data_IF_991813899704
#
_entry.id   IF_991813899704
#
_cell.length_a   1.000
_cell.length_b   1.000
_cell.length_c   1.000
_cell.angle_alpha   90.00
_cell.angle_beta   90.00
_cell.angle_gamma   90.00
#
_symmetry.space_group_name_H-M   'P 1'
#
loop_
_entity.id
_entity.type
_entity.pdbx_description
1 polymer ?
#
# COMPACT_ATOMS: atom_id res chain seq x y z
N UNK A 1 -2.52 30.55 5.92
CA UNK A 1 -3.40 29.45 6.84
C UNK A 1 -2.54 28.62 7.58
N UNK A 2 -3.39 28.73 8.99
CA UNK A 2 -2.42 26.92 9.62
C UNK A 2 -2.92 25.54 9.31
N UNK A 3 -1.97 24.98 8.78
CA UNK A 3 -2.45 23.59 8.17
C UNK A 3 -1.81 22.67 9.14
N UNK A 4 -2.30 21.52 9.60
CA UNK A 4 -2.15 20.41 10.36
C UNK A 4 -2.10 19.21 9.15
N UNK A 5 -0.81 18.67 9.36
CA UNK A 5 -0.45 17.58 8.79
C UNK A 5 -0.08 16.61 9.34
N UNK A 6 -0.46 14.97 9.37
CA UNK A 6 -0.37 13.94 10.06
C UNK A 6 0.59 13.15 9.73
N UNK A 7 1.74 12.99 10.44
CA UNK A 7 2.93 12.10 10.30
C UNK A 7 2.89 10.87 11.21
N UNK A 8 1.62 10.45 11.64
CA UNK A 8 1.33 9.24 12.28
C UNK A 8 1.45 7.99 11.55
N UNK A 9 1.35 7.94 9.93
CA UNK A 9 1.84 7.08 8.94
C UNK A 9 3.60 6.77 8.95
N UNK A 10 4.42 7.70 9.64
CA UNK A 10 5.69 7.73 9.56
C UNK A 10 6.17 6.71 10.71
N UNK A 11 5.10 6.54 11.87
CA UNK A 11 5.61 5.85 13.15
C UNK A 11 4.65 4.53 12.95
N UNK A 12 3.93 4.48 12.40
CA UNK A 12 2.41 3.25 12.55
C UNK A 12 3.62 2.31 11.16
N UNK A 13 3.39 1.05 12.21
CA UNK A 13 4.35 -0.31 11.95
C UNK A 13 6.24 -0.17 11.19
N UNK A 14 6.47 0.97 12.19
CA UNK A 14 8.05 1.63 11.93
C UNK A 14 7.75 2.62 10.60
N UNK A 15 7.14 2.80 9.92
CA UNK A 15 6.95 3.59 8.85
C UNK A 15 7.21 3.15 7.82
N UNK A 16 7.03 1.73 6.97
CA UNK A 16 7.79 1.32 6.16
C UNK A 16 6.06 0.96 5.44
N UNK A 17 6.53 1.23 4.06
CA UNK A 17 5.49 0.95 3.09
C UNK A 17 4.30 2.02 2.65
N UNK A 18 3.15 1.87 1.92
CA UNK A 18 2.91 2.94 0.70
C UNK A 18 1.90 3.91 2.02
N UNK A 19 1.86 3.86 3.25
CA UNK A 19 1.05 4.69 3.93
C UNK A 19 1.88 5.93 4.21
N UNK A 20 3.43 5.25 4.30
CA UNK A 20 4.22 6.22 4.54
C UNK A 20 4.77 7.18 3.57
N UNK A 21 5.13 6.62 2.71
CA UNK A 21 5.68 6.83 1.24
C UNK A 21 4.32 7.74 0.56
N UNK A 22 3.21 7.60 0.96
CA UNK A 22 1.68 8.37 0.53
C UNK A 22 1.68 9.71 1.34
N UNK A 23 1.61 9.73 2.80
CA UNK A 23 1.87 10.94 3.45
C UNK A 23 3.07 11.74 3.01
N UNK A 24 4.10 11.01 2.81
CA UNK A 24 5.23 11.69 2.38
C UNK A 24 5.51 12.83 0.99
N UNK A 25 4.82 11.70 -0.01
CA UNK A 25 4.41 12.80 -0.81
C UNK A 25 4.01 13.85 -1.06
N UNK A 26 2.46 13.66 -0.45
CA UNK A 26 1.50 14.49 -0.41
C UNK A 26 2.27 16.11 0.68
N UNK A 27 3.02 15.65 1.92
CA UNK A 27 3.49 16.52 2.74
C UNK A 27 4.77 17.25 1.78
N UNK A 28 5.23 16.47 1.07
CA UNK A 28 6.54 17.36 0.27
C UNK A 28 5.89 18.35 -0.54
N UNK A 29 4.78 17.66 -1.77
CA UNK A 29 4.02 18.93 -2.29
C UNK A 29 3.84 20.14 -1.78
N UNK A 30 2.95 20.05 -0.61
CA UNK A 30 2.41 20.79 0.32
C UNK A 30 3.60 22.22 0.83
N UNK A 31 4.39 21.35 1.08
CA UNK A 31 5.91 22.41 1.54
C UNK A 31 6.48 22.92 0.16
N UNK A 32 6.17 22.14 -0.97
CA UNK A 32 6.70 22.98 -2.39
C UNK A 32 6.05 24.45 -3.06
N UNK A 33 4.49 23.75 -2.34
CA UNK A 33 3.84 25.15 -3.38
C UNK A 33 3.03 26.04 -1.93
N UNK A 34 3.05 25.74 -0.53
CA UNK A 34 3.10 26.89 0.18
C UNK A 34 3.22 28.00 -0.18
N UNK A 35 2.53 28.89 0.13
CA UNK A 35 2.77 30.88 0.70
C UNK A 35 4.02 30.53 1.71
N UNK A 36 4.34 31.89 1.47
CA UNK A 36 5.45 32.56 2.80
C UNK A 36 4.40 32.45 3.93
N UNK A 37 3.29 32.94 4.21
CA UNK A 37 2.25 33.36 4.64
C UNK A 37 1.78 32.24 5.49
N UNK A 38 2.10 30.73 5.36
CA UNK A 38 1.20 29.65 5.52
C UNK A 38 2.13 29.14 6.40
N UNK A 39 1.50 28.67 8.11
CA UNK A 39 1.96 28.01 9.05
C UNK A 39 2.13 26.39 8.66
N UNK A 40 2.88 25.31 8.94
CA UNK A 40 2.54 24.02 8.69
C UNK A 40 2.97 23.58 10.20
N UNK A 41 2.25 22.70 10.87
CA UNK A 41 2.04 22.31 12.14
C UNK A 41 2.09 20.50 11.92
N UNK A 42 2.83 19.80 12.24
CA UNK A 42 2.57 18.08 12.02
C UNK A 42 2.33 17.34 13.33
N UNK A 43 1.08 16.24 13.18
CA UNK A 43 0.80 15.72 14.40
C UNK A 43 1.87 14.16 14.53
N UNK A 44 2.38 14.28 15.51
CA UNK A 44 3.28 12.96 16.00
C UNK A 44 2.94 12.10 17.37
N UNK A 45 3.65 11.36 18.06
CA UNK A 45 3.24 10.32 18.76
C UNK A 45 4.55 10.09 19.65
N UNK A 46 4.98 11.18 20.61
CA UNK A 46 6.61 10.80 21.29
C UNK A 46 6.50 9.17 22.24
N UNK A 47 5.04 9.10 22.06
CA UNK A 47 5.21 7.24 23.17
C UNK A 47 5.18 6.14 21.91
N UNK A 48 5.22 6.66 20.66
CA UNK A 48 5.64 5.47 19.92
C UNK A 48 7.04 5.74 19.04
N UNK A 49 7.57 4.90 19.16
CA UNK A 49 9.14 4.60 18.51
C UNK A 49 9.18 5.65 17.06
N UNK A 50 9.98 5.90 16.64
CA UNK A 50 10.33 6.56 15.48
C UNK A 50 10.47 5.77 14.42
N UNK A 51 10.02 6.08 13.50
CA UNK A 51 9.93 5.77 12.01
C UNK A 51 11.32 5.09 11.77
N UNK A 52 11.23 3.26 10.75
CA UNK A 52 12.43 2.92 10.48
C UNK A 52 12.87 3.46 9.19
N UNK A 53 11.92 4.07 8.27
CA UNK A 53 12.32 4.31 7.18
C UNK A 53 12.20 6.24 6.88
N UNK A 54 11.28 7.04 7.52
CA UNK A 54 10.88 8.16 7.76
C UNK A 54 10.72 8.51 9.16
N UNK A 55 11.59 9.36 10.08
CA UNK A 55 11.64 9.99 11.10
C UNK A 55 10.80 11.20 11.35
N UNK A 56 10.17 11.49 12.00
CA UNK A 56 9.04 12.33 11.93
C UNK A 56 9.70 13.80 12.14
N UNK A 57 10.38 13.79 13.48
CA UNK A 57 11.20 14.85 14.05
C UNK A 57 12.55 15.29 12.94
N UNK A 58 12.99 14.42 12.48
CA UNK A 58 14.28 14.68 11.42
C UNK A 58 13.29 15.16 10.25
N UNK A 59 12.54 14.60 9.96
CA UNK A 59 11.39 15.26 8.59
C UNK A 59 11.02 16.73 9.12
N UNK A 60 10.33 17.41 10.10
CA UNK A 60 9.65 18.25 10.51
C UNK A 60 10.63 19.30 10.77
N UNK A 61 12.13 18.84 11.11
CA UNK A 61 12.72 20.12 11.57
C UNK A 61 13.51 20.49 9.86
N UNK A 62 13.79 19.51 9.08
CA UNK A 62 14.08 19.78 7.74
C UNK A 62 13.40 20.99 7.06
N UNK A 63 12.14 20.63 6.93
CA UNK A 63 11.38 21.42 6.66
C UNK A 63 10.44 22.45 6.80
N UNK A 64 10.85 22.85 8.40
CA UNK A 64 10.73 23.97 9.10
C UNK A 64 9.13 23.53 9.87
N UNK A 65 8.62 22.68 9.91
CA UNK A 65 6.96 22.08 10.57
C UNK A 65 7.40 21.87 12.46
N UNK A 66 6.29 22.59 12.48
CA UNK A 66 6.31 22.57 13.79
C UNK A 66 5.19 21.66 14.45
N UNK A 67 6.00 20.64 15.38
CA UNK A 67 5.79 19.35 15.98
C UNK A 67 4.59 19.58 16.82
N UNK A 68 3.70 18.57 16.46
CA UNK A 68 2.44 18.66 17.86
C UNK A 68 2.56 17.29 18.22
N UNK A 69 2.38 17.39 19.63
CA UNK A 69 2.71 15.66 20.31
C UNK A 69 1.38 15.31 21.08
N UNK A 70 1.02 14.10 20.47
CA UNK A 70 -0.58 13.74 20.86
C UNK A 70 -0.27 13.03 22.03
N UNK A 71 1.10 12.59 22.20
CA UNK A 71 0.96 12.16 23.88
C UNK A 71 0.64 13.53 25.04
N UNK A 72 0.76 14.70 24.42
CA UNK A 72 0.44 15.64 25.88
C UNK A 72 -0.98 16.46 25.18
N UNK A 73 -1.47 16.55 24.05
CA UNK A 73 -2.73 17.07 24.00
C UNK A 73 -3.74 16.20 22.97
N UNK A 74 -4.86 16.62 23.01
CA UNK A 74 -6.12 15.58 21.96
C UNK A 74 -5.41 16.65 20.75
N UNK A 75 -5.98 15.98 19.47
CA UNK A 75 -6.48 16.52 18.11
C UNK A 75 -6.73 17.61 18.42
N UNK A 76 -7.99 17.65 18.98
CA UNK A 76 -8.80 18.70 18.74
C UNK A 76 -8.56 19.92 19.66
N UNK A 77 -8.05 20.04 20.98
CA UNK A 77 -6.58 20.53 22.05
C UNK A 77 -5.67 21.49 20.80
N UNK A 78 -4.78 20.27 20.02
CA UNK A 78 -4.04 21.16 19.05
C UNK A 78 -4.51 21.90 18.12
N UNK A 79 -5.77 21.80 17.34
CA UNK A 79 -6.66 22.55 16.38
C UNK A 79 -6.71 23.50 17.37
N UNK A 80 -7.50 23.78 18.40
CA UNK A 80 -7.81 24.99 18.94
C UNK A 80 -6.73 25.87 19.45
N UNK A 81 -5.90 25.26 20.35
CA UNK A 81 -4.14 26.31 20.53
C UNK A 81 -3.62 26.76 19.16
N UNK A 82 -3.42 26.06 18.26
CA UNK A 82 -3.19 26.72 17.50
C UNK A 82 -3.72 27.32 16.16
N UNK A 83 -4.78 27.32 16.35
CA UNK A 83 -6.17 28.20 15.28
C UNK A 83 -5.72 27.35 14.15
N UNK A 84 -5.86 25.93 14.24
CA UNK A 84 -5.59 25.44 12.80
C UNK A 84 -6.69 25.66 12.15
N UNK A 85 -6.97 26.06 10.18
CA UNK A 85 -7.90 26.09 9.64
C UNK A 85 -7.96 25.00 9.14
N UNK A 86 -6.80 23.88 8.39
CA UNK A 86 -6.72 22.53 7.38
C UNK A 86 -6.30 21.47 8.28
N UNK A 87 -6.96 20.19 8.40
CA UNK A 87 -6.54 19.39 8.74
C UNK A 87 -6.25 18.30 7.68
N UNK A 88 -4.69 17.59 7.81
CA UNK A 88 -4.79 16.68 6.12
C UNK A 88 -4.48 15.10 7.87
N UNK A 89 -5.44 14.11 6.97
CA UNK A 89 -5.56 12.65 7.78
C UNK A 89 -5.37 12.00 6.33
N UNK A 90 -4.47 11.56 6.25
CA UNK A 90 -4.07 10.68 5.14
C UNK A 90 -4.55 9.10 5.17
N UNK A 91 -4.75 8.40 6.33
CA UNK A 91 -4.80 7.48 6.72
C UNK A 91 -5.88 6.71 8.04
N UNK A 92 -7.21 7.19 7.62
CA UNK A 92 -8.27 7.08 8.93
C UNK A 92 -7.68 6.08 9.51
N UNK A 93 -7.82 5.14 9.27
CA UNK A 93 -7.59 3.73 9.92
C UNK A 93 -6.43 3.32 10.92
N UNK A 94 -5.60 4.42 10.99
CA UNK A 94 -4.47 4.50 11.83
C UNK A 94 -4.96 5.26 13.36
N UNK A 95 -6.25 5.66 13.53
CA UNK A 95 -7.04 5.95 14.98
C UNK A 95 -7.51 5.76 14.98
N UNK A 96 -7.38 4.31 15.20
CA UNK A 96 -8.17 3.51 16.33
C UNK A 96 -8.25 3.99 17.76
N UNK A 97 -6.78 4.72 18.32
CA UNK A 97 -6.63 5.30 19.70
C UNK A 97 -6.67 6.54 19.97
N UNK A 98 -7.11 7.36 18.95
CA UNK A 98 -7.11 8.62 19.24
C UNK A 98 -8.38 9.27 19.23
N UNK A 99 -8.73 9.95 19.89
CA UNK A 99 -10.34 10.81 19.74
C UNK A 99 -10.24 11.44 18.75
N UNK A 100 -11.16 11.51 17.58
CA UNK A 100 -11.81 12.27 16.23
C UNK A 100 -12.78 13.54 16.79
N UNK A 101 -12.96 13.28 18.02
CA UNK A 101 -13.96 14.64 18.51
C UNK A 101 -13.74 15.57 18.33
N UNK A 102 -14.53 16.67 17.93
CA UNK A 102 -14.77 18.00 18.16
C UNK A 102 -13.39 18.99 17.48
N UNK A 103 -13.03 18.16 16.20
CA UNK A 103 -12.73 18.74 15.13
C UNK A 103 -13.66 19.19 14.45
N UNK A 104 -13.20 20.68 14.15
CA UNK A 104 -13.80 21.13 14.03
C UNK A 104 -13.56 22.49 12.72
N UNK A 105 -12.10 22.03 12.42
CA UNK A 105 -11.79 22.89 11.43
C UNK A 105 -12.01 21.79 10.02
N UNK A 106 -11.66 22.60 8.75
CA UNK A 106 -11.64 21.39 7.94
C UNK A 106 -10.81 20.63 7.82
N UNK A 107 -11.18 19.33 6.81
CA UNK A 107 -10.45 17.99 7.45
C UNK A 107 -10.64 17.53 6.02
N UNK A 108 -9.15 17.02 5.28
CA UNK A 108 -8.81 16.45 4.33
C UNK A 108 -8.24 15.04 4.34
N UNK A 109 -9.34 14.08 4.59
CA UNK A 109 -9.83 12.89 5.14
C UNK A 109 -9.45 11.37 4.30
N UNK A 110 -8.29 10.74 4.34
CA UNK A 110 -8.04 9.39 3.20
C UNK A 110 -8.55 7.79 4.47
N UNK A 111 -9.29 7.01 3.90
CA UNK A 111 -9.35 5.52 3.55
C UNK A 111 -8.65 4.82 2.47
N UNK A 112 -7.25 4.23 2.81
CA UNK A 112 -6.99 3.67 1.41
C UNK A 112 -7.49 2.34 0.70
N UNK A 113 -7.88 1.86 2.33
CA UNK A 113 -8.19 0.21 2.34
C UNK A 113 -9.93 0.25 2.85
N UNK A 114 -10.47 -0.97 2.92
CA UNK A 114 -11.80 -1.44 3.57
C UNK A 114 -11.43 -2.85 4.12
N UNK A 115 -9.86 -3.07 3.48
CA UNK A 115 -9.80 -4.65 3.45
C UNK A 115 -10.04 -5.59 4.89
N UNK A 116 -10.35 -4.96 6.32
CA UNK A 116 -10.82 -5.28 7.13
C UNK A 116 -11.94 -5.73 7.30
N UNK A 117 -13.04 -4.86 6.58
CA UNK A 117 -14.16 -5.82 6.87
C UNK A 117 -14.66 -6.01 5.40
N UNK A 118 -14.13 -6.51 3.87
CA UNK A 118 -14.19 -7.33 3.44
C UNK A 118 -13.60 -8.73 3.47
N UNK A 119 -12.62 -8.77 4.15
CA UNK A 119 -12.21 -9.90 4.81
C UNK A 119 -13.25 -11.20 5.40
N UNK A 120 -14.01 -10.25 6.08
CA UNK A 120 -14.87 -10.65 7.45
C UNK A 120 -16.02 -11.25 5.96
N UNK A 121 -16.46 -10.47 5.73
CA UNK A 121 -17.96 -10.56 4.66
C UNK A 121 -17.71 -12.01 3.88
N UNK A 122 -16.67 -11.71 3.19
CA UNK A 122 -15.95 -12.60 2.36
C UNK A 122 -15.40 -14.15 3.10
N UNK A 123 -16.03 -13.89 3.60
CA UNK A 123 -14.71 -15.75 4.26
C UNK A 123 -13.62 -15.42 3.76
N UNK A 124 -13.01 -14.75 3.22
CA UNK A 124 -11.62 -14.33 2.76
C UNK A 124 -10.61 -15.56 3.23
N UNK A 125 -10.54 -14.96 5.06
CA UNK A 125 -10.06 -15.58 6.19
C UNK A 125 -9.58 -17.10 5.90
N UNK A 126 -10.94 -17.67 5.89
CA UNK A 126 -10.79 -19.06 5.77
C UNK A 126 -10.20 -19.92 4.35
N UNK A 127 -10.27 -18.98 3.36
CA UNK A 127 -8.92 -19.05 2.66
C UNK A 127 -7.95 -18.91 1.82
N UNK A 128 -7.11 -17.76 3.12
CA UNK A 128 -5.59 -17.15 3.93
C UNK A 128 -5.42 -18.33 4.66
N UNK A 129 -6.10 -19.21 5.29
CA UNK A 129 -5.14 -20.20 5.94
C UNK A 129 -4.46 -20.71 5.12
N UNK A 130 -3.21 -20.78 5.28
CA UNK A 130 -1.86 -21.52 5.16
C UNK A 130 -1.78 -22.02 6.17
N UNK A 131 -1.29 -23.57 6.57
CA UNK A 131 -0.92 -24.18 7.59
C UNK A 131 0.37 -24.06 7.52
N UNK A 132 0.88 -24.02 6.90
CA UNK A 132 2.36 -23.91 6.70
C UNK A 132 3.06 -22.85 7.55
N UNK A 133 2.12 -21.80 7.81
CA UNK A 133 3.36 -20.38 8.41
C UNK A 133 2.46 -19.63 10.08
N UNK A 134 1.44 -20.86 10.22
CA UNK A 134 1.07 -20.38 11.56
C UNK A 134 1.60 -21.99 12.59
N UNK A 135 1.44 -21.73 13.69
CA UNK A 135 1.45 -22.87 14.64
C UNK A 135 0.27 -23.02 14.95
N UNK A 136 -0.13 -24.38 15.41
CA UNK A 136 -1.42 -25.21 15.26
C UNK A 136 -2.67 -24.23 16.47
N UNK A 137 -1.42 -23.73 17.25
CA UNK A 137 -2.38 -22.65 18.57
C UNK A 137 -2.72 -21.60 17.87
N UNK A 138 -1.97 -20.80 16.93
CA UNK A 138 -2.29 -19.55 16.13
C UNK A 138 -3.47 -19.92 15.11
N UNK A 139 -3.69 -20.89 14.56
CA UNK A 139 -4.95 -20.87 13.58
C UNK A 139 -6.38 -21.50 14.76
N UNK A 140 -6.14 -21.82 15.24
CA UNK A 140 -7.28 -22.09 16.54
C UNK A 140 -7.94 -20.84 17.18
N UNK A 141 -6.88 -20.19 17.58
CA UNK A 141 -7.55 -19.12 18.14
C UNK A 141 -7.61 -18.11 17.17
N UNK A 142 -7.10 -17.65 15.72
CA UNK A 142 -7.42 -16.63 14.37
C UNK A 142 -9.22 -18.09 14.55
N UNK A 143 -9.65 -19.30 13.97
CA UNK A 143 -10.77 -19.82 14.18
C UNK A 143 -11.68 -19.13 14.56
N UNK A 144 -11.68 -19.53 16.26
CA UNK A 144 -12.23 -18.91 17.68
C UNK A 144 -12.99 -17.57 17.21
N UNK A 145 -11.68 -16.67 16.96
CA UNK A 145 -12.00 -14.98 16.61
C UNK A 145 -12.99 -15.07 15.53
N UNK A 146 -12.71 -15.71 14.51
CA UNK A 146 -13.58 -15.44 13.09
C UNK A 146 -15.08 -15.87 13.39
N UNK A 147 -14.98 -17.26 13.93
CA UNK A 147 -16.49 -17.76 14.16
C UNK A 147 -17.04 -16.71 15.59
N UNK A 148 -16.39 -16.92 16.30
CA UNK A 148 -17.20 -16.12 17.26
C UNK A 148 -17.63 -14.19 17.58
N UNK A 149 -17.27 -13.67 15.76
CA UNK A 149 -17.57 -12.73 15.30
C UNK A 149 -16.20 -11.58 16.73
N UNK A 150 -15.40 -11.73 16.81
CA UNK A 150 -14.90 -10.96 17.86
C UNK A 150 -14.17 -10.13 16.77
N UNK A 151 -13.90 -10.68 15.79
CA UNK A 151 -12.86 -9.78 14.67
C UNK A 151 -14.17 -8.54 14.04
N UNK A 152 -15.36 -8.95 13.93
CA UNK A 152 -15.97 -8.87 13.27
C UNK A 152 -16.54 -6.96 13.85
N UNK A 153 -16.61 -7.40 15.35
CA UNK A 153 -17.23 -6.58 16.32
C UNK A 153 -15.89 -5.54 16.36
N UNK A 154 -14.11 -5.68 16.48
CA UNK A 154 -13.24 -4.45 16.52
C UNK A 154 -13.30 -3.74 15.18
N UNK A 155 -13.46 -4.56 14.40
CA UNK A 155 -13.60 -3.48 12.44
C UNK A 155 -14.44 -2.82 12.74
N UNK A 156 -15.87 -3.21 13.48
CA UNK A 156 -16.88 -2.29 13.54
C UNK A 156 -16.94 -1.31 13.92
N UNK A 157 -15.90 -1.70 15.31
CA UNK A 157 -15.56 -0.03 16.06
C UNK A 157 -15.37 0.52 15.54
N UNK A 158 -14.09 -0.05 14.85
CA UNK A 158 -12.92 1.24 13.94
C UNK A 158 -13.79 2.22 13.28
N UNK A 159 -14.45 1.67 12.12
CA UNK A 159 -15.17 2.39 11.62
C UNK A 159 -16.47 3.00 11.76
N UNK A 160 -17.12 2.79 13.07
CA UNK A 160 -18.09 3.26 13.90
C UNK A 160 -16.99 4.65 14.51
N UNK A 161 -16.23 4.68 15.01
CA UNK A 161 -15.43 5.63 15.05
C UNK A 161 -14.43 6.94 14.03
N UNK A 162 -14.48 6.48 12.84
CA UNK A 162 -13.87 7.47 11.68
C UNK A 162 -14.68 8.04 10.96
N UNK A 163 -16.11 6.82 10.74
CA UNK A 163 -16.69 7.63 9.99
C UNK A 163 -17.44 9.02 10.42
N UNK A 164 -17.68 9.14 11.59
CA UNK A 164 -18.50 10.65 12.07
C UNK A 164 -17.76 11.89 11.02
N UNK A 165 -16.39 11.57 11.18
CA UNK A 165 -15.52 12.48 10.69
C UNK A 165 -15.71 12.36 9.28
N UNK A 166 -15.20 11.40 9.02
CA UNK A 166 -15.29 11.07 7.32
C UNK A 166 -16.47 12.30 6.72
N UNK A 167 -17.50 11.22 7.36
CA UNK A 167 -19.37 11.89 6.54
C UNK A 167 -19.40 13.37 7.38
N UNK A 168 -18.75 14.08 8.02
CA UNK A 168 -18.85 15.29 8.23
C UNK A 168 -19.01 16.26 7.10
N UNK A 169 -19.47 17.71 7.00
CA UNK A 169 -19.81 18.53 6.03
C UNK A 169 -18.33 19.41 5.29
N UNK A 170 -17.44 19.67 6.75
CA UNK A 170 -16.36 20.14 6.67
C UNK A 170 -15.36 19.09 6.21
N UNK A 171 -15.65 17.99 6.25
CA UNK A 171 -14.46 17.37 5.43
C UNK A 171 -14.49 16.65 3.91
N UNK A 172 -13.39 16.96 3.24
CA UNK A 172 -13.41 16.56 1.56
C UNK A 172 -12.83 14.90 1.94
N UNK A 173 -14.01 14.15 1.72
CA UNK A 173 -13.63 12.82 1.88
C UNK A 173 -12.84 12.26 0.57
N UNK A 174 -11.64 11.47 0.98
CA UNK A 174 -10.94 10.78 -0.24
C UNK A 174 -10.66 9.38 -0.33
N UNK A 175 -10.27 9.03 -1.34
CA UNK A 175 -9.96 7.12 -1.38
C UNK A 175 -8.87 7.28 -2.57
N UNK A 176 -7.99 5.85 -2.35
CA UNK A 176 -6.73 6.19 -3.36
C UNK A 176 -7.07 5.14 -4.51
N UNK A 177 -8.23 4.35 -5.11
CA UNK A 177 -8.59 3.95 -5.93
C UNK A 177 -10.42 3.99 -6.07
N UNK A 178 -11.20 3.73 -7.39
CA UNK A 178 -12.33 3.76 -7.93
C UNK A 178 -12.51 2.55 -7.00
N UNK A 179 -12.39 1.27 -6.50
CA UNK A 179 -12.63 0.03 -6.29
C UNK A 179 -13.12 0.42 -4.62
N UNK A 180 -12.17 1.25 -3.60
CA UNK A 180 -12.20 1.62 -2.39
C UNK A 180 -13.25 2.57 -2.39
N UNK A 181 -13.82 3.40 -2.96
CA UNK A 181 -14.80 4.22 -3.32
C UNK A 181 -15.78 3.40 -3.15
N UNK A 182 -15.94 2.72 -4.05
CA UNK A 182 -17.05 1.94 -4.38
C UNK A 182 -17.42 0.69 -3.65
N UNK A 183 -16.23 0.32 -2.90
CA UNK A 183 -16.32 -0.52 -1.91
C UNK A 183 -16.91 0.00 -0.50
N UNK A 184 -16.57 1.43 -0.35
CA UNK A 184 -17.35 1.82 0.85
C UNK A 184 -18.13 2.30 0.94
N UNK A 185 -18.65 2.65 -0.59
CA UNK A 185 -20.44 3.00 -0.75
C UNK A 185 -21.32 1.79 -0.66
N UNK A 186 -20.55 0.64 -0.78
CA UNK A 186 -21.74 -0.48 -0.36
C UNK A 186 -21.59 -1.28 1.05
N UNK A 187 -20.70 -0.92 1.88
CA UNK A 187 -20.51 -1.18 3.19
C UNK A 187 -20.90 -0.09 4.02
N UNK A 188 -21.06 1.20 3.63
CA UNK A 188 -21.41 2.26 4.20
C UNK A 188 -22.38 3.02 3.50
N UNK A 189 -23.81 2.62 4.04
CA UNK A 189 -24.86 3.32 3.10
C UNK A 189 -24.61 4.84 3.18
N UNK A 190 -24.67 4.91 4.55
CA UNK A 190 -25.03 6.72 4.75
C UNK A 190 -23.98 7.31 4.24
N UNK A 191 -22.60 6.69 3.29
CA UNK A 191 -22.10 7.74 2.81
C UNK A 191 -22.87 8.20 1.41
N UNK A 192 -23.61 7.71 1.26
CA UNK A 192 -24.31 7.67 -0.37
C UNK A 192 -24.57 8.89 -1.10
N UNK A 193 -24.84 9.91 -0.24
CA UNK A 193 -25.11 11.67 -0.24
C UNK A 193 -23.86 12.34 -0.24
N UNK A 194 -22.34 11.73 0.00
CA UNK A 194 -21.30 12.02 0.32
C UNK A 194 -20.55 12.07 -0.67
N UNK A 195 -19.60 13.57 -1.11
CA UNK A 195 -18.30 12.89 -2.17
C UNK A 195 -17.58 12.70 -1.78
N UNK A 196 -17.21 11.66 -2.34
CA UNK A 196 -15.51 10.98 -2.18
C UNK A 196 -14.82 10.89 -3.45
N UNK A 197 -14.02 11.67 -3.38
CA UNK A 197 -12.77 11.78 -4.19
C UNK A 197 -12.01 10.69 -4.60
N UNK A 198 -11.34 10.22 -5.66
CA UNK A 198 -10.96 9.30 -6.27
C UNK A 198 -9.41 9.79 -6.36
N UNK A 199 -8.43 10.05 -5.73
CA UNK A 199 -7.17 10.25 -5.90
C UNK A 199 -6.33 9.27 -5.84
N UNK A 200 -6.11 8.69 -6.99
CA UNK A 200 -4.31 7.74 -7.10
C UNK A 200 -2.91 8.41 -6.34
N UNK A 201 -2.75 7.32 -5.38
CA UNK A 201 -1.23 7.17 -4.72
C UNK A 201 -0.26 7.78 -5.30
N UNK A 202 0.22 8.88 -5.18
CA UNK A 202 1.48 9.23 -6.02
C UNK A 202 2.49 8.21 -5.52
N UNK A 203 3.56 7.62 -6.53
CA UNK A 203 4.36 6.26 -6.37
C UNK A 203 5.91 7.38 -6.26
N UNK A 204 6.17 6.19 -5.50
CA UNK A 204 7.67 7.19 -4.58
C UNK A 204 8.77 7.17 -5.94
N UNK A 205 9.51 8.52 -5.35
CA UNK A 205 10.48 8.42 -6.64
C UNK A 205 11.62 8.09 -5.67
N UNK A 206 12.13 6.98 -6.71
CA UNK A 206 13.80 6.37 -5.94
C UNK A 206 14.72 7.00 -7.15
N UNK A 207 15.93 6.89 -6.48
CA UNK A 207 17.09 7.54 -7.18
C UNK A 207 17.66 5.66 -7.00
N UNK A 208 17.57 5.23 -8.50
CA UNK A 208 18.47 4.31 -8.66
C UNK A 208 20.01 4.55 -8.43
N UNK A 209 20.57 3.51 -7.74
CA UNK A 209 22.41 3.73 -7.84
C UNK A 209 23.04 2.85 -8.65
N UNK A 210 23.82 2.89 -9.34
CA UNK A 210 24.58 1.99 -10.21
C UNK A 210 25.20 0.80 -9.29
N UNK A 211 25.26 0.60 -8.41
CA UNK A 211 25.76 -0.12 -7.65
C UNK A 211 24.27 -1.29 -6.78
N UNK A 212 24.53 -2.56 -7.28
CA UNK A 212 23.24 -3.82 -6.53
C UNK A 212 24.09 -3.84 -4.97
N UNK A 213 23.86 -3.14 -4.02
CA UNK A 213 24.06 -3.58 -2.10
C UNK A 213 23.92 -5.71 -2.23
N UNK A 214 23.11 -6.17 -2.33
CA UNK A 214 22.14 -7.21 -2.12
C UNK A 214 23.11 -7.98 -3.04
N UNK A 215 23.93 -9.12 -2.36
CA UNK A 215 24.90 -10.21 -2.94
C UNK A 215 24.08 -11.46 -3.73
N UNK A 216 23.16 -11.69 -2.99
CA UNK A 216 22.28 -12.74 -3.85
C UNK A 216 21.55 -12.21 -4.84
N UNK A 217 20.78 -10.98 -4.91
CA UNK A 217 20.78 -10.03 -5.89
C UNK A 217 21.29 -10.21 -6.88
N UNK A 218 22.76 -9.33 -6.81
CA UNK A 218 23.82 -9.48 -7.74
C UNK A 218 24.29 -10.82 -8.46
N UNK A 219 24.11 -11.81 -7.59
CA UNK A 219 24.88 -13.09 -8.17
C UNK A 219 23.58 -13.73 -9.45
N UNK A 220 22.21 -13.33 -9.45
CA UNK A 220 21.43 -13.75 -9.69
C UNK A 220 21.42 -12.55 -11.27
N UNK A 221 21.55 -11.64 -11.13
CA UNK A 221 21.83 -10.51 -11.88
C UNK A 221 23.01 -11.21 -13.06
N UNK A 222 24.19 -10.87 -12.49
CA UNK A 222 25.48 -11.40 -13.09
C UNK A 222 25.50 -12.65 -13.76
N UNK A 223 24.45 -13.26 -13.07
CA UNK A 223 24.34 -14.70 -13.84
C UNK A 223 23.58 -15.00 -14.99
N UNK A 224 22.86 -14.23 -15.08
CA UNK A 224 21.85 -13.82 -16.45
C UNK A 224 20.88 -14.89 -16.09
N UNK A 225 20.33 -15.00 -15.07
CA UNK A 225 19.11 -15.98 -14.50
C UNK A 225 17.65 -14.57 -14.85
N UNK A 226 17.06 -16.34 -15.27
CA UNK A 226 15.47 -15.77 -15.77
C UNK A 226 15.36 -15.52 -14.57
N UNK A 227 14.42 -14.82 -13.56
CA UNK A 227 13.13 -14.96 -12.66
C UNK A 227 12.19 -14.35 -12.38
N UNK A 228 11.24 -14.95 -11.93
CA UNK A 228 10.28 -14.82 -11.48
C UNK A 228 10.43 -13.48 -10.19
N UNK A 229 9.47 -12.11 -9.83
CA UNK A 229 9.83 -11.26 -8.89
C UNK A 229 8.57 -11.46 -7.99
N UNK A 230 8.46 -11.64 -6.71
CA UNK A 230 7.69 -11.50 -5.37
C UNK A 230 8.06 -10.48 -4.60
N UNK A 231 7.55 -9.51 -3.85
CA UNK A 231 8.04 -8.52 -3.03
C UNK A 231 7.09 -8.76 -1.94
N UNK A 232 7.75 -9.05 -0.39
CA UNK A 232 7.02 -8.89 1.07
C UNK A 232 6.15 -10.08 0.78
N UNK A 233 6.64 -11.37 0.39
CA UNK A 233 5.86 -12.51 0.88
C UNK A 233 5.82 -12.95 1.55
N UNK A 234 5.78 -12.37 3.03
CA UNK A 234 5.58 -12.74 4.58
C UNK A 234 3.97 -12.28 4.73
N UNK A 235 3.51 -11.35 3.64
CA UNK A 235 2.20 -10.57 4.06
C UNK A 235 1.13 -11.68 3.39
N UNK A 236 0.21 -12.58 4.03
CA UNK A 236 -0.83 -13.46 3.88
C UNK A 236 -1.12 -13.11 2.76
N UNK A 237 -1.68 -11.93 2.44
CA UNK A 237 -2.68 -11.70 1.31
C UNK A 237 -2.10 -11.98 0.35
N UNK A 238 -0.92 -11.50 -0.01
CA UNK A 238 0.10 -11.09 -1.19
C UNK A 238 0.09 -13.03 -1.82
N UNK A 239 -0.32 -13.76 -1.17
CA UNK A 239 -0.89 -15.21 -1.97
C UNK A 239 0.34 -15.92 -2.14
N UNK A 240 1.64 -15.78 -1.47
CA UNK A 240 3.21 -16.45 -1.46
C UNK A 240 3.22 -17.61 -1.82
N UNK A 241 2.68 -18.68 -1.40
CA UNK A 241 2.21 -19.69 -0.73
C UNK A 241 1.67 -20.37 -2.23
N UNK A 242 0.79 -19.85 -2.91
CA UNK A 242 0.41 -20.67 -4.23
C UNK A 242 1.30 -20.28 -5.28
N UNK A 243 2.20 -19.21 -5.76
CA UNK A 243 2.97 -18.72 -6.15
C UNK A 243 4.17 -19.59 -5.91
N UNK A 244 4.47 -20.39 -4.57
CA UNK A 244 5.33 -21.36 -4.68
C UNK A 244 5.20 -22.86 -5.19
N UNK A 245 4.07 -23.30 -4.92
CA UNK A 245 3.21 -24.42 -5.65
C UNK A 245 3.31 -24.03 -7.09
N UNK A 246 2.67 -23.04 -7.44
CA UNK A 246 2.96 -23.09 -8.99
C UNK A 246 3.84 -23.29 -9.43
N UNK A 247 4.96 -22.55 -9.10
CA UNK A 247 6.83 -22.47 -9.52
C UNK A 247 7.83 -23.48 -9.52
N UNK A 248 7.25 -24.41 -8.50
CA UNK A 248 7.30 -26.09 -8.53
C UNK A 248 7.01 -26.74 -9.52
N UNK A 249 5.85 -26.33 -9.98
CA UNK A 249 5.22 -27.31 -10.92
C UNK A 249 5.91 -26.48 -12.43
N UNK A 250 6.16 -25.07 -12.63
CA UNK A 250 6.55 -24.80 -13.46
C UNK A 250 7.83 -25.54 -14.18
N UNK A 251 8.93 -25.59 -12.95
CA UNK A 251 10.23 -26.42 -12.92
C UNK A 251 10.15 -28.13 -13.78
N UNK A 252 9.24 -28.24 -14.08
CA UNK A 252 8.96 -29.24 -14.91
C UNK A 252 9.09 -28.68 -16.34
N UNK A 253 8.51 -27.66 -16.50
CA UNK A 253 8.43 -27.15 -18.21
C UNK A 253 9.53 -26.02 -18.26
N UNK A 254 9.97 -25.53 -17.25
CA UNK A 254 11.10 -24.24 -17.22
C UNK A 254 12.23 -24.22 -16.37
N UNK A 255 13.10 -25.51 -16.04
CA UNK A 255 14.13 -26.57 -15.59
C UNK A 255 14.78 -24.80 -14.96
N UNK A 256 15.16 -24.02 -15.78
CA UNK A 256 16.21 -22.81 -15.33
C UNK A 256 15.33 -21.78 -15.11
N UNK A 257 14.00 -21.38 -14.64
CA UNK A 257 13.48 -20.41 -14.34
C UNK A 257 13.92 -20.45 -13.09
N UNK A 258 13.83 -19.45 -12.29
CA UNK A 258 14.35 -18.61 -10.78
C UNK A 258 12.74 -18.13 -10.25
N UNK A 259 12.77 -18.24 -8.92
CA UNK A 259 11.77 -17.54 -8.07
C UNK A 259 12.33 -16.96 -6.92
N UNK A 260 12.21 -15.30 -7.21
CA UNK A 260 12.91 -14.71 -6.29
C UNK A 260 11.78 -13.56 -5.42
N UNK A 261 12.01 -14.16 -3.92
CA UNK A 261 11.10 -13.53 -2.75
C UNK A 261 11.93 -12.62 -1.93
N UNK A 262 10.70 -11.38 -1.13
CA UNK A 262 11.44 -11.26 -0.16
C UNK A 262 10.52 -11.47 0.96
N UNK A 263 11.09 -11.99 1.87
CA UNK A 263 10.74 -11.81 3.28
C UNK A 263 9.88 -13.39 3.07
N UNK A 264 10.03 -14.24 2.50
CA UNK A 264 9.01 -15.16 2.61
C UNK A 264 9.72 -16.16 3.83
N UNK A 265 10.62 -16.37 4.36
CA UNK A 265 11.20 -16.80 5.18
C UNK A 265 12.25 -17.68 4.67
N UNK A 266 11.81 -18.74 4.02
CA UNK A 266 13.18 -19.56 3.46
C UNK A 266 12.90 -20.12 2.23
N UNK A 267 14.00 -20.27 1.61
CA UNK A 267 14.02 -21.18 0.07
C UNK A 267 13.37 -22.40 0.10
N UNK A 268 12.43 -22.69 -0.51
CA UNK A 268 12.05 -23.95 -0.90
C UNK A 268 12.46 -24.70 -2.16
N UNK A 269 13.40 -24.41 -2.85
CA UNK A 269 13.91 -25.07 -4.26
C UNK A 269 15.44 -24.28 -4.06
N UNK A 270 15.61 -25.43 -4.80
CA UNK A 270 17.32 -24.98 -5.50
C UNK A 270 17.34 -23.47 -6.08
N UNK A 271 16.22 -22.72 -6.92
CA UNK A 271 15.93 -22.24 -8.21
C UNK A 271 15.03 -21.05 -6.98
N UNK A 272 14.85 -21.65 -5.79
CA UNK A 272 13.97 -20.16 -5.26
C UNK A 272 15.07 -19.21 -4.26
N UNK A 273 14.91 -18.51 -4.70
CA UNK A 273 15.62 -17.17 -3.71
C UNK A 273 15.13 -16.13 -2.92
N UNK A 274 14.90 -16.72 -1.58
CA UNK A 274 14.31 -15.55 -0.31
C UNK A 274 15.23 -14.48 0.07
N UNK A 275 15.22 -13.36 -0.15
CA UNK A 275 15.77 -12.08 -0.48
C UNK A 275 15.20 -11.28 1.39
N UNK A 276 15.75 -11.30 2.57
CA UNK A 276 15.18 -10.66 3.84
C UNK A 276 14.88 -9.38 3.75
N UNK A 277 15.71 -8.71 2.94
CA UNK A 277 15.70 -7.13 2.74
C UNK A 277 16.47 -7.12 1.63
N UNK A 278 15.66 -5.99 0.83
CA UNK A 278 16.38 -5.16 -0.39
C UNK A 278 16.35 -3.64 0.08
N UNK A 279 17.42 -3.06 -0.07
CA UNK A 279 17.27 -1.44 -0.33
C UNK A 279 16.16 -0.97 -1.23
N UNK A 280 15.92 0.33 -1.20
CA UNK A 280 14.89 0.70 -2.34
C UNK A 280 15.75 1.26 -3.52
N UNK A 281 16.88 0.82 -3.24
CA UNK A 281 17.60 1.31 -4.87
C UNK A 281 17.53 -0.50 -5.13
N UNK A 282 18.12 -1.55 -4.91
CA UNK A 282 18.31 -2.98 -4.91
C UNK A 282 16.68 -3.47 -5.58
N UNK A 283 15.42 -3.25 -4.88
CA UNK A 283 14.13 -3.24 -5.41
C UNK A 283 13.93 -2.97 -6.84
N UNK A 284 14.44 -1.47 -7.04
CA UNK A 284 14.59 -1.13 -8.65
C UNK A 284 14.98 -2.05 -9.40
N UNK A 285 16.60 -2.65 -9.11
CA UNK A 285 17.26 -3.40 -10.10
C UNK A 285 16.55 -4.42 -9.99
N UNK A 286 15.72 -4.65 -8.99
CA UNK A 286 15.00 -6.35 -8.95
C UNK A 286 13.68 -6.15 -9.95
N UNK A 287 13.43 -5.17 -9.65
CA UNK A 287 12.41 -4.55 -11.25
C UNK A 287 12.91 -4.78 -12.42
N UNK A 288 14.11 -4.18 -12.24
CA UNK A 288 14.55 -3.74 -13.91
C UNK A 288 14.61 -5.28 -14.49
N UNK A 289 15.48 -5.99 -13.71
CA UNK A 289 15.77 -7.13 -14.36
C UNK A 289 15.07 -8.56 -14.08
N UNK A 290 13.89 -8.20 -13.83
CA UNK A 290 12.93 -9.47 -13.49
C UNK A 290 12.11 -9.58 -14.77
N UNK A 291 11.86 -11.01 -15.13
CA UNK A 291 11.22 -11.29 -16.11
C UNK A 291 9.75 -11.19 -16.15
N UNK A 292 9.29 -11.08 -15.08
CA UNK A 292 7.94 -10.44 -14.78
C UNK A 292 7.85 -10.42 -13.07
N UNK A 293 6.86 -9.48 -13.22
CA UNK A 293 6.47 -9.44 -11.26
C UNK A 293 5.16 -10.45 -11.54
N UNK A 294 5.23 -11.16 -10.24
CA UNK A 294 4.40 -12.16 -9.96
C UNK A 294 3.30 -11.33 -8.71
N UNK A 295 1.76 -10.88 -9.18
CA UNK A 295 1.53 -9.74 -7.53
C UNK A 295 -0.03 -10.69 -7.44
N UNK A 296 0.07 -11.87 -6.60
CA UNK A 296 -0.75 -12.63 -6.57
C UNK A 296 -1.90 -12.40 -5.37
N UNK A 297 -1.68 -10.67 -5.04
CA UNK A 297 -2.67 -10.38 -3.57
C UNK A 297 -4.31 -10.88 -4.14
N UNK A 298 -4.94 -10.93 -2.68
CA UNK A 298 -6.09 -11.27 -2.83
C UNK A 298 -6.83 -9.85 -2.50
N UNK A 299 -6.30 -8.93 -2.03
CA UNK A 299 -6.84 -7.67 -1.73
C UNK A 299 -5.46 -6.77 -1.72
N UNK A 300 -5.67 -5.16 -1.72
CA UNK A 300 -5.04 -3.98 -2.28
C UNK A 300 -5.73 -3.04 -1.64
N UNK A 301 -5.40 -1.65 -1.73
CA UNK A 301 -6.05 -0.66 -1.72
C UNK A 301 -5.39 0.33 -3.35
N UNK A 302 -4.18 -0.04 -3.63
CA UNK A 302 -3.95 0.66 -4.37
C UNK A 302 -3.38 -0.50 -5.89
N UNK A 303 -2.22 -0.82 -5.01
CA UNK A 303 -1.21 -1.85 -5.43
C UNK A 303 -0.04 -0.81 -6.15
N UNK A 304 1.10 -0.34 -5.64
CA UNK A 304 2.00 0.13 -6.24
C UNK A 304 3.23 -0.73 -6.76
N UNK A 305 3.35 -1.99 -6.39
CA UNK A 305 4.30 -2.93 -7.11
C UNK A 305 4.43 -2.94 -8.25
N UNK A 306 2.88 -3.29 -8.40
CA UNK A 306 2.80 -3.17 -10.31
C UNK A 306 3.09 -1.97 -11.26
N UNK A 307 2.93 -0.54 -10.39
CA UNK A 307 3.15 0.33 -10.79
C UNK A 307 4.80 0.85 -11.18
N UNK A 308 5.49 0.47 -9.87
CA UNK A 308 6.78 0.53 -9.89
C UNK A 308 7.66 -0.78 -11.18
N UNK A 309 6.72 -2.11 -10.98
CA UNK A 309 7.37 -2.65 -12.23
C UNK A 309 7.28 -2.32 -13.46
N UNK A 310 5.83 -1.51 -14.41
CA UNK A 310 5.53 -1.28 -15.01
C UNK A 310 6.89 -0.02 -15.38
N UNK A 311 6.95 0.73 -14.48
CA UNK A 311 8.46 1.90 -14.82
C UNK A 311 9.32 1.31 -15.26
N UNK A 312 9.72 -0.10 -15.24
CA UNK A 312 10.97 -0.62 -15.60
C UNK A 312 10.13 -1.32 -16.92
N UNK A 313 9.13 -1.15 -17.73
CA UNK A 313 9.03 -2.05 -18.65
C UNK A 313 8.44 -3.59 -18.28
N UNK A 314 8.68 -3.94 -16.98
CA UNK A 314 8.56 -5.73 -16.34
C UNK A 314 7.04 -5.93 -16.50
N UNK A 315 6.77 -6.93 -17.54
CA UNK A 315 5.37 -7.58 -17.77
C UNK A 315 5.03 -7.32 -15.64
N UNK A 316 3.85 -7.73 -15.97
CA UNK A 316 2.79 -7.50 -14.58
C UNK A 316 1.66 -8.50 -14.69
N UNK A 317 2.09 -9.96 -14.09
CA UNK A 317 1.22 -11.10 -13.94
C UNK A 317 0.27 -11.35 -12.18
N UNK A 318 -0.61 -10.45 -12.96
CA UNK A 318 -1.63 -10.20 -11.20
C UNK A 318 -2.66 -10.64 -11.00
N UNK A 319 -3.14 -10.86 -10.09
CA UNK A 319 -4.53 -11.44 -9.48
C UNK A 319 -5.51 -10.37 -10.13
N UNK A 320 -6.95 -11.17 -10.42
CA UNK A 320 -8.09 -9.84 -10.83
C UNK A 320 -8.62 -9.48 -9.65
N UNK A 321 -8.23 -9.12 -8.54
CA UNK A 321 -9.06 -8.61 -6.96
C UNK A 321 -8.98 -7.18 -7.24
N UNK A 322 -9.73 -6.54 -6.32
CA UNK A 322 -9.52 -5.28 -5.71
C UNK A 322 -9.05 -4.09 -7.01
N UNK A 323 -8.26 -3.25 -6.07
CA UNK A 323 -7.79 -2.43 -7.11
C UNK A 323 -6.89 -2.73 -8.07
N UNK A 324 -6.37 -3.95 -8.43
CA UNK A 324 -5.31 -4.03 -9.32
C UNK A 324 -5.25 -4.38 -10.76
N UNK A 325 -6.99 -4.73 -10.90
CA UNK A 325 -7.43 -4.04 -12.69
C UNK A 325 -7.30 -2.74 -12.86
N UNK A 326 -7.83 -1.83 -11.93
CA UNK A 326 -8.03 -0.25 -12.28
C UNK A 326 -6.40 -0.07 -12.47
N UNK A 327 -5.44 -0.25 -12.10
CA UNK A 327 -4.10 -0.20 -12.14
C UNK A 327 -3.22 -0.51 -13.03
N UNK A 328 -3.52 -1.95 -13.44
CA UNK A 328 -2.65 -2.66 -14.39
C UNK A 328 -3.71 -2.33 -15.61
N UNK A 329 -4.96 -2.21 -15.56
CA UNK A 329 -5.73 -1.69 -17.30
C UNK A 329 -5.70 -3.36 -18.06
N UNK A 330 -5.33 -2.99 -19.14
CA UNK A 330 -5.21 -4.14 -20.09
C UNK A 330 -3.33 -4.20 -20.07
N UNK A 331 -2.34 -4.30 -19.75
CA UNK A 331 -1.41 -4.29 -19.21
C UNK A 331 -0.94 -5.71 -18.44
N UNK A 332 -2.05 -5.68 -17.27
CA UNK A 332 -1.90 -6.90 -16.61
C UNK A 332 -2.32 -8.33 -17.38
N UNK A 333 -1.50 -9.27 -16.92
CA UNK A 333 -1.83 -10.86 -17.33
C UNK A 333 -2.67 -10.97 -16.10
N UNK A 334 -3.94 -11.51 -16.30
CA UNK A 334 -4.71 -11.69 -14.86
C UNK A 334 -4.85 -13.15 -14.96
N UNK A 335 -5.24 -13.30 -13.45
CA UNK A 335 -5.79 -14.51 -12.85
C UNK A 335 -6.05 -14.85 -11.21
N UNK A 336 -7.21 -15.50 -11.30
CA UNK A 336 -8.09 -15.74 -9.87
C UNK A 336 -7.38 -15.81 -8.83
N UNK A 337 -6.88 -15.18 -7.75
CA UNK A 337 -6.32 -15.39 -6.62
C UNK A 337 -6.54 -16.68 -5.84
N UNK A 338 -7.55 -17.59 -6.35
CA UNK A 338 -8.16 -18.95 -5.57
C UNK A 338 -7.45 -20.28 -6.65
N UNK A 339 -7.53 -19.91 -7.89
CA UNK A 339 -7.16 -20.99 -8.50
C UNK A 339 -5.30 -21.13 -8.92
N UNK A 340 -4.99 -21.88 -8.09
CA UNK A 340 -3.06 -22.00 -9.17
C UNK A 340 -3.35 -22.68 -9.91
N UNK A 341 -3.85 -22.94 -11.07
CA UNK A 341 -4.09 -23.80 -12.26
C UNK A 341 -4.33 -22.45 -13.37
N UNK A 342 -4.88 -21.79 -12.50
CA UNK A 342 -4.95 -20.10 -13.12
C UNK A 342 -3.95 -19.13 -12.99
N UNK A 343 -3.00 -19.22 -12.34
CA UNK A 343 -1.84 -18.46 -12.08
C UNK A 343 -1.30 -18.78 -12.77
N UNK A 344 -0.72 -20.32 -13.26
CA UNK A 344 -0.06 -21.41 -13.80
C UNK A 344 -0.20 -20.95 -15.20
N UNK A 345 -1.32 -20.96 -15.36
CA UNK A 345 -1.52 -20.67 -16.87
C UNK A 345 -1.60 -18.91 -17.12
N UNK A 346 -1.57 -17.94 -16.14
CA UNK A 346 -1.37 -16.87 -16.87
C UNK A 346 0.22 -16.51 -16.73
N UNK A 347 0.77 -17.29 -15.73
CA UNK A 347 2.59 -17.21 -15.88
C UNK A 347 3.27 -17.82 -16.96
N UNK A 348 2.75 -18.91 -17.76
CA UNK A 348 3.00 -19.18 -18.81
C UNK A 348 3.04 -18.30 -20.25
N UNK A 349 1.66 -17.47 -20.25
CA UNK A 349 1.87 -16.38 -20.75
C UNK A 349 2.76 -15.67 -21.57
N UNK A 350 3.62 -14.82 -20.25
CA UNK A 350 4.35 -14.24 -19.92
C UNK A 350 5.53 -15.35 -20.03
N UNK A 351 5.94 -16.52 -20.13
CA UNK A 351 7.22 -17.28 -20.09
C UNK A 351 7.06 -17.44 -21.96
N UNK A 352 6.18 -18.12 -22.56
CA UNK A 352 6.17 -18.17 -23.89
C UNK A 352 6.23 -16.62 -24.52
N UNK A 353 5.98 -15.56 -24.49
CA UNK A 353 6.31 -14.55 -25.04
C UNK A 353 6.47 -13.20 -24.11
N UNK A 354 7.55 -12.76 -23.84
CA UNK A 354 7.41 -11.79 -22.70
C UNK A 354 7.14 -10.51 -23.03
N UNK A 355 7.15 -10.05 -24.55
CA UNK A 355 7.04 -8.67 -24.62
C UNK A 355 5.05 -8.53 -24.91
N UNK A 356 4.30 -9.73 -25.00
CA UNK A 356 2.80 -9.91 -25.36
C UNK A 356 1.86 -8.63 -24.68
N UNK A 357 2.79 -8.14 -23.79
CA UNK A 357 1.99 -7.02 -23.22
C UNK A 357 3.01 -5.65 -23.21
N UNK A 358 3.66 -5.56 -23.92
CA UNK A 358 4.98 -4.40 -23.43
C UNK A 358 4.24 -2.92 -24.30
N UNK A 359 3.31 -2.81 -24.77
CA UNK A 359 2.84 -1.71 -25.63
C UNK A 359 1.98 -1.07 -24.67
N UNK A 360 0.97 -2.50 -24.46
CA UNK A 360 0.35 -2.01 -22.94
C UNK A 360 0.82 -1.42 -21.45
N UNK A 361 1.98 -2.21 -21.15
CA UNK A 361 3.02 -1.83 -20.03
C UNK A 361 2.93 -0.56 -20.28
N UNK A 362 3.73 0.29 -21.43
CA UNK A 362 4.07 1.69 -21.40
C UNK A 362 3.15 2.61 -21.70
N UNK A 363 1.92 2.44 -22.42
CA UNK A 363 0.71 2.95 -22.48
C UNK A 363 0.28 3.35 -20.56
N UNK A 364 -0.11 2.04 -20.06
CA UNK A 364 -0.68 2.28 -19.00
C UNK A 364 0.04 2.85 -17.64
N UNK A 365 1.40 2.89 -17.47
CA UNK A 365 2.17 3.42 -16.71
C UNK A 365 1.74 4.62 -17.19
N UNK A 366 1.92 5.41 -18.23
CA UNK A 366 2.45 7.11 -18.64
C UNK A 366 0.99 7.89 -17.85
N UNK A 367 -0.22 6.74 -18.56
CA UNK A 367 -1.87 7.46 -18.25
C UNK A 367 -2.04 7.21 -16.77
N UNK A 368 -1.46 6.16 -15.76
CA UNK A 368 -1.40 6.12 -14.16
C UNK A 368 -0.05 7.26 -13.69
N UNK A 369 0.62 7.49 -14.36
CA UNK A 369 1.67 8.68 -13.83
C UNK A 369 0.97 9.76 -13.73
N UNK A 370 0.45 10.20 -15.30
CA UNK A 370 -0.53 11.65 -15.23
C UNK A 370 -1.64 11.54 -14.64
N UNK A 371 -2.31 10.58 -14.08
CA UNK A 371 -3.12 10.95 -13.24
C UNK A 371 -2.84 10.86 -11.83
N UNK A 372 -1.68 10.47 -11.26
CA UNK A 372 -1.18 10.31 -9.96
C UNK A 372 -0.84 11.81 -9.74
N UNK A 373 -0.52 12.46 -11.05
CA UNK A 373 0.48 13.92 -10.30
C UNK A 373 -0.61 14.78 -10.52
N UNK A 374 -1.85 14.52 -11.27
CA UNK A 374 -3.34 15.87 -11.28
C UNK A 374 -3.96 14.90 -10.19
N UNK A 375 -3.77 14.33 -9.51
CA UNK A 375 -4.76 14.10 -8.56
C UNK A 375 -3.74 14.49 -7.34
N UNK A 376 -2.77 14.26 -7.53
CA UNK A 376 -1.38 15.02 -6.20
C UNK A 376 -1.98 17.00 -6.17
N UNK A 377 -1.56 17.04 -7.59
CA UNK A 377 -2.38 18.61 -7.38
C UNK A 377 -3.32 18.84 -6.55
N UNK A 378 -4.32 18.25 -7.14
CA UNK A 378 -6.02 18.52 -6.48
C UNK A 378 -6.19 18.23 -4.87
N UNK A 379 -5.44 17.12 -4.53
CA UNK A 379 -5.71 16.90 -3.20
C UNK A 379 -4.95 18.23 -2.38
N UNK A 380 -3.45 18.38 -2.83
CA UNK A 380 -2.59 19.85 -2.91
C UNK A 380 -3.94 21.00 -2.31
N UNK A 381 -3.83 21.09 -3.71
CA UNK A 381 -4.94 22.19 -3.56
C UNK A 381 -6.11 22.61 -2.51
N UNK A 382 -6.53 21.11 -1.90
CA UNK A 382 -7.72 21.00 -1.06
C UNK A 382 -7.29 21.40 0.60
N UNK A 383 -5.70 21.18 0.35
CA UNK A 383 -5.13 21.39 1.53
C UNK A 383 -4.76 22.94 1.66
N UNK A 384 -4.15 23.92 0.94
CA UNK A 384 -3.76 25.13 0.64
C UNK A 384 -5.02 26.12 0.45
N UNK A 385 -5.98 25.50 -0.14
CA UNK A 385 -7.18 26.28 -0.17
C UNK A 385 -8.57 26.23 0.61
#
# INVERSE_FOLDING_TARGET
>A
MNILLDLIPFQHNGGIGGAASFTKAVCDEVCLRRSSADCLFALYDSSRPAGRQYDSQEYAQKLGIQLLDLATLTISQHIAKNGINTFFLPIAQFYEKYSLDGINCKTVMGIHDIWDVERVDNHIELALYDRIAETKWQWTKRMINTLSGRFNRQQQALYNHIMPLYSAPNTVAFTVSEYTRNALMYYFPQLVNKTIHVWYSPTRKVTLVPKIENKALQEIIDGGKTYLLMLAANRRFKNAHTLVKVFKRLQADYPDLYLVTTKYGHSVHPHHIDIPFLSDSDVEHAYQHAYALVFGSFFEGFGYPPIEAMRHGTPCVASNATSIPEILGDAGIYFSPFYPADMYRAIKVVLDDRDCRKEQTERQFLEVLSRQQNDLEKLTDELLH
#
